data_IF_663131547454
#
_entry.id   IF_663131547454
#
_cell.length_a   1.000
_cell.length_b   1.000
_cell.length_c   1.000
_cell.angle_alpha   90.00
_cell.angle_beta   90.00
_cell.angle_gamma   90.00
#
_symmetry.space_group_name_H-M   'P 1'
#
loop_
_entity.id
_entity.type
_entity.pdbx_description
1 polymer ?
#
# COMPACT_ATOMS: atom_id res chain seq x y z
N UNK A 1 -28.14 15.82 -12.81
CA UNK A 1 -29.08 14.80 -12.15
C UNK A 1 -28.54 13.27 -12.86
N UNK A 2 -28.19 12.60 -11.61
CA UNK A 2 -27.42 11.47 -11.83
C UNK A 2 -28.87 10.26 -11.70
N UNK A 3 -29.30 9.83 -13.07
CA UNK A 3 -30.57 9.01 -12.75
C UNK A 3 -30.62 8.04 -11.37
N UNK A 4 -31.86 8.12 -10.84
CA UNK A 4 -32.11 7.04 -9.70
C UNK A 4 -32.36 5.87 -9.94
N UNK A 5 -31.79 4.48 -9.96
CA UNK A 5 -32.42 3.81 -10.25
C UNK A 5 -31.14 2.15 -10.50
N UNK A 6 -30.03 2.75 -10.77
CA UNK A 6 -29.08 1.57 -11.17
C UNK A 6 -28.09 1.81 -9.72
N UNK A 7 -28.39 0.85 -9.09
CA UNK A 7 -27.04 0.78 -8.02
C UNK A 7 -26.26 0.24 -9.27
N UNK A 8 -24.68 0.89 -9.82
CA UNK A 8 -24.05 0.55 -10.18
C UNK A 8 -23.01 -0.54 -9.21
N UNK A 9 -22.68 -1.58 -9.65
CA UNK A 9 -21.57 -2.76 -8.63
C UNK A 9 -20.63 -1.80 -8.04
N UNK A 10 -20.51 -1.78 -6.81
CA UNK A 10 -19.19 -0.90 -6.84
C UNK A 10 -17.98 -1.66 -7.17
N UNK A 11 -17.04 -1.24 -7.99
CA UNK A 11 -15.95 -1.39 -8.80
C UNK A 11 -14.58 -1.71 -7.12
N UNK A 12 -14.43 -2.75 -6.83
CA UNK A 12 -13.39 -2.84 -5.94
C UNK A 12 -12.29 -2.36 -6.75
N UNK A 13 -11.30 -1.36 -6.11
CA UNK A 13 -9.94 -0.84 -6.79
C UNK A 13 -9.11 -2.18 -7.26
N UNK A 14 -8.39 -1.96 -8.07
CA UNK A 14 -7.32 -2.60 -8.41
C UNK A 14 -6.12 -2.57 -8.46
N UNK A 15 -5.07 -2.96 -7.51
CA UNK A 15 -3.62 -2.94 -6.40
C UNK A 15 -2.64 -3.33 -7.84
N UNK A 16 -2.34 -2.53 -8.99
CA UNK A 16 -1.34 -2.33 -9.57
C UNK A 16 -0.18 -2.66 -9.01
N UNK A 17 0.68 -3.29 -9.79
CA UNK A 17 2.42 -3.66 -9.32
C UNK A 17 3.37 -3.88 -10.39
N UNK A 18 4.24 -3.42 -10.93
CA UNK A 18 5.19 -3.27 -11.68
C UNK A 18 5.90 -4.42 -11.87
N UNK A 19 5.86 -5.59 -12.16
CA UNK A 19 6.85 -6.89 -11.80
C UNK A 19 8.52 -6.69 -12.22
N UNK A 20 8.48 -5.70 -12.89
CA UNK A 20 9.71 -5.14 -12.97
C UNK A 20 10.85 -4.49 -11.87
N UNK A 21 10.47 -3.98 -11.02
CA UNK A 21 10.87 -3.24 -9.64
C UNK A 21 11.53 -4.52 -9.21
N UNK A 22 12.64 -4.03 -8.98
CA UNK A 22 13.94 -4.91 -7.98
C UNK A 22 13.47 -5.10 -6.99
N UNK A 23 12.34 -4.26 -6.18
CA UNK A 23 11.80 -5.09 -4.66
C UNK A 23 11.19 -6.47 -4.93
N UNK A 24 9.79 -5.80 -6.32
CA UNK A 24 9.38 -7.01 -6.70
C UNK A 24 9.64 -8.34 -6.90
N UNK A 25 10.72 -8.65 -7.61
CA UNK A 25 11.70 -9.44 -8.16
C UNK A 25 12.09 -9.95 -6.74
N UNK A 26 12.47 -9.15 -5.92
CA UNK A 26 13.04 -9.62 -4.28
C UNK A 26 11.44 -10.56 -3.81
N UNK A 27 10.76 -10.38 -3.71
CA UNK A 27 9.63 -10.80 -2.80
C UNK A 27 8.84 -12.15 -3.64
N UNK A 28 9.50 -12.51 -4.95
CA UNK A 28 9.13 -13.14 -5.81
C UNK A 28 9.04 -14.68 -5.45
N UNK A 29 10.31 -14.52 -4.16
CA UNK A 29 10.45 -16.12 -3.82
C UNK A 29 10.15 -16.20 -2.20
N UNK A 30 9.46 -14.74 -1.90
CA UNK A 30 9.34 -14.70 -0.35
C UNK A 30 8.16 -15.97 0.33
N UNK A 31 7.96 -15.96 1.38
CA UNK A 31 6.51 -16.60 2.20
C UNK A 31 6.43 -16.11 3.23
N UNK A 32 5.33 -16.21 3.97
CA UNK A 32 4.25 -15.58 5.22
C UNK A 32 5.27 -14.62 5.51
N UNK A 33 5.56 -14.36 6.94
CA UNK A 33 5.90 -12.71 6.90
C UNK A 33 6.51 -11.82 6.04
N UNK A 34 7.42 -13.07 5.44
CA UNK A 34 8.34 -12.10 4.01
C UNK A 34 7.76 -11.52 3.35
N UNK A 35 6.47 -11.87 2.92
CA UNK A 35 5.52 -11.56 1.69
C UNK A 35 4.75 -10.35 2.39
N UNK A 36 4.12 -10.68 3.59
CA UNK A 36 3.08 -9.67 4.05
C UNK A 36 3.05 -8.70 4.45
N UNK A 37 4.53 -8.05 5.38
CA UNK A 37 5.09 -7.02 5.67
C UNK A 37 5.04 -5.57 4.27
N UNK A 38 5.88 -6.44 3.70
CA UNK A 38 6.20 -5.43 1.89
C UNK A 38 4.80 -5.60 1.24
N UNK A 39 4.10 -6.59 1.24
CA UNK A 39 2.23 -6.25 0.66
C UNK A 39 1.84 -5.25 1.07
N UNK A 40 1.63 -4.90 2.61
CA UNK A 40 1.04 -4.12 3.64
C UNK A 40 1.35 -2.89 3.11
N UNK A 41 2.93 -2.33 3.25
CA UNK A 41 3.33 -1.49 3.06
C UNK A 41 3.22 -0.99 1.39
N UNK A 42 3.08 -1.77 0.40
CA UNK A 42 2.88 -1.06 -0.95
C UNK A 42 1.65 -1.25 -0.49
N UNK A 43 0.35 -1.45 -0.53
CA UNK A 43 -0.82 -1.68 -0.44
C UNK A 43 -1.08 0.40 0.29
N UNK A 44 -0.81 -0.06 1.37
CA UNK A 44 -0.32 1.75 1.90
C UNK A 44 -0.06 2.51 1.32
N UNK A 45 1.22 2.56 0.49
CA UNK A 45 1.37 3.63 -0.45
C UNK A 45 0.70 3.51 -2.01
N UNK A 46 -0.03 2.78 -2.29
CA UNK A 46 -1.35 3.05 -3.36
C UNK A 46 -1.95 3.41 -2.75
N UNK A 47 -2.77 3.10 -1.05
CA UNK A 47 -3.90 4.13 -1.02
C UNK A 47 -3.73 5.23 -0.78
N UNK A 48 -2.53 5.66 -0.08
CA UNK A 48 -2.12 6.98 0.14
C UNK A 48 -1.82 7.89 -1.26
N UNK A 49 -1.48 7.01 -2.24
CA UNK A 49 -1.36 7.85 -4.06
C UNK A 49 -2.82 8.89 -4.46
N UNK A 50 -3.31 7.44 -4.06
CA UNK A 50 -4.95 7.54 -4.48
C UNK A 50 -5.89 8.62 -3.92
N UNK A 51 -5.28 9.41 -2.48
CA UNK A 51 -5.70 10.18 -1.72
C UNK A 51 -6.27 9.67 -0.82
N UNK A 52 -6.18 8.45 -0.20
CA UNK A 52 -7.03 7.55 0.39
C UNK A 52 -6.11 7.45 2.13
N UNK A 53 -6.66 7.19 3.25
CA UNK A 53 -6.44 7.76 4.37
C UNK A 53 -5.87 6.52 5.54
N UNK A 54 -4.97 6.51 5.63
CA UNK A 54 -4.09 5.07 6.46
C UNK A 54 -4.94 5.05 8.15
N UNK A 55 -5.19 3.06 8.69
CA UNK A 55 -6.31 3.56 9.72
C UNK A 55 -5.02 3.48 10.56
N UNK A 56 -3.40 3.14 10.64
CA UNK A 56 -2.42 3.89 11.44
C UNK A 56 -1.73 4.31 10.68
N UNK A 57 -1.46 5.23 10.27
CA UNK A 57 -0.49 6.57 9.91
C UNK A 57 0.70 6.46 10.79
N UNK A 58 0.54 6.13 11.90
CA UNK A 58 2.22 6.24 12.69
C UNK A 58 2.97 4.77 12.74
N UNK A 59 1.97 3.84 12.37
CA UNK A 59 2.93 2.34 11.98
C UNK A 59 3.22 2.30 10.52
N UNK A 60 2.63 3.16 10.00
CA UNK A 60 3.88 3.14 8.45
C UNK A 60 4.57 4.47 8.46
N UNK A 61 4.38 5.19 9.06
CA UNK A 61 5.76 5.68 9.58
C UNK A 61 7.11 5.62 9.92
N UNK A 62 6.37 4.60 11.17
CA UNK A 62 7.83 4.23 12.03
C UNK A 62 8.67 3.00 10.71
N UNK A 63 7.89 2.19 9.95
CA UNK A 63 8.31 1.19 8.86
C UNK A 63 8.39 2.12 7.73
N UNK A 64 8.66 3.19 7.41
CA UNK A 64 9.25 4.24 6.36
C UNK A 64 10.44 4.22 7.38
N UNK A 65 10.29 4.94 8.41
CA UNK A 65 11.82 5.34 9.29
C UNK A 65 12.55 4.42 9.01
N UNK A 66 11.73 2.93 9.52
CA UNK A 66 12.94 1.46 9.59
C UNK A 66 13.49 1.51 8.78
N UNK A 67 13.08 1.43 6.84
CA UNK A 67 13.59 0.94 5.50
C UNK A 67 14.12 2.30 5.49
N UNK A 68 14.49 3.06 5.71
CA UNK A 68 15.53 4.12 5.57
C UNK A 68 16.66 4.54 6.94
N UNK A 69 16.90 3.38 7.24
CA UNK A 69 17.70 3.05 8.38
C UNK A 69 17.70 3.85 9.70
N UNK A 70 16.62 4.02 10.09
CA UNK A 70 16.13 4.99 11.28
C UNK A 70 16.21 6.41 11.33
N UNK A 71 15.90 7.18 10.13
CA UNK A 71 15.49 8.18 9.73
C UNK A 71 14.46 8.67 10.69
N UNK A 72 14.25 9.80 11.89
CA UNK A 72 12.94 9.60 12.46
C UNK A 72 12.87 10.68 12.07
N UNK A 73 11.27 11.17 11.33
CA UNK A 73 10.48 11.90 11.24
C UNK A 73 9.83 12.58 11.94
N UNK A 74 10.33 13.53 12.94
CA UNK A 74 9.96 13.93 13.78
C UNK A 74 9.01 15.54 13.48
N UNK A 75 7.33 15.52 13.74
CA UNK A 75 6.39 16.21 13.56
C UNK A 75 6.76 17.90 14.69
#
# INVERSE_FOLDING_TARGET
LKEAGQSLPESLPILEINPNHAIVQQLKHASGDQIDKPAAFLYSLALLAEGGQLEDPASFSKEISRLLNGISVVY
#
